data_IF_873391924806
#
_entry.id   IF_873391924806
#
_cell.length_a   1.000
_cell.length_b   1.000
_cell.length_c   1.000
_cell.angle_alpha   90.00
_cell.angle_beta   90.00
_cell.angle_gamma   90.00
#
_symmetry.space_group_name_H-M   'P 1'
#
loop_
_entity.id
_entity.type
_entity.pdbx_description
1 polymer ?
#
# COMPACT_ATOMS: atom_id res chain seq x y z
N UNK A 1 -35.70 -45.61 19.43
CA UNK A 1 -34.31 -46.07 19.37
C UNK A 1 -33.49 -44.90 19.24
N UNK A 2 -33.08 -44.72 20.73
CA UNK A 2 -31.28 -44.12 20.89
C UNK A 2 -31.56 -44.28 22.80
N UNK A 3 -31.02 -45.03 23.15
CA UNK A 3 -30.35 -45.42 24.28
C UNK A 3 -28.90 -44.31 24.92
N UNK A 4 -29.60 -43.59 25.90
CA UNK A 4 -28.49 -42.79 26.68
C UNK A 4 -27.74 -43.69 28.25
N UNK A 5 -26.80 -43.74 28.41
CA UNK A 5 -26.14 -45.04 29.19
C UNK A 5 -25.22 -43.40 29.38
N UNK A 6 -25.27 -43.21 30.64
CA UNK A 6 -24.39 -42.36 32.05
C UNK A 6 -24.57 -43.18 32.93
N UNK A 7 -23.03 -43.47 33.43
CA UNK A 7 -23.32 -44.47 34.72
C UNK A 7 -21.66 -43.82 35.45
N UNK A 8 -21.38 -43.66 36.81
CA UNK A 8 -20.95 -42.47 37.47
C UNK A 8 -19.76 -43.26 37.94
N UNK A 9 -18.89 -41.95 38.61
CA UNK A 9 -17.34 -42.28 39.32
C UNK A 9 -17.28 -43.05 40.62
N UNK A 10 -16.51 -43.87 40.97
CA UNK A 10 -16.40 -44.34 42.24
C UNK A 10 -15.05 -44.63 42.94
N UNK A 11 -14.65 -43.79 44.28
CA UNK A 11 -13.22 -43.94 44.38
C UNK A 11 -12.91 -44.49 45.88
N UNK A 12 -11.46 -45.06 45.74
CA UNK A 12 -10.59 -45.20 46.44
C UNK A 12 -10.87 -46.01 47.74
N UNK A 13 -10.06 -47.46 48.01
CA UNK A 13 -8.83 -46.43 49.12
C UNK A 13 -7.54 -47.26 49.60
N UNK A 14 -6.18 -46.19 49.04
CA UNK A 14 -4.86 -46.24 50.46
C UNK A 14 -4.09 -47.62 50.65
N UNK A 15 -3.06 -47.73 51.30
CA UNK A 15 -1.74 -46.55 51.20
C UNK A 15 -0.41 -47.29 51.72
N UNK A 16 0.44 -47.07 50.77
CA UNK A 16 1.80 -47.39 51.83
C UNK A 16 2.95 -46.13 51.17
N UNK A 17 3.84 -45.32 52.27
CA UNK A 17 5.20 -44.77 52.24
C UNK A 17 5.43 -45.45 53.28
N UNK A 18 6.71 -46.12 53.39
CA UNK A 18 8.55 -45.12 53.20
C UNK A 18 9.51 -45.13 53.00
N UNK A 19 10.70 -44.65 52.42
CA UNK A 19 12.06 -44.18 53.23
C UNK A 19 13.16 -44.19 52.28
N UNK A 20 13.89 -42.95 52.27
CA UNK A 20 15.05 -42.45 51.75
C UNK A 20 15.82 -43.45 51.92
N UNK A 21 16.98 -42.79 50.78
CA UNK A 21 17.98 -42.49 50.40
C UNK A 21 19.20 -43.21 49.53
N UNK A 22 19.38 -42.43 48.63
CA UNK A 22 20.65 -42.46 48.30
C UNK A 22 21.43 -42.00 47.20
N UNK A 23 22.10 -40.83 46.49
CA UNK A 23 23.19 -40.38 45.88
C UNK A 23 23.63 -41.54 44.58
N UNK A 24 23.46 -41.22 43.47
CA UNK A 24 24.71 -41.27 42.56
C UNK A 24 25.13 -39.96 41.88
N UNK A 25 26.17 -39.58 41.49
CA UNK A 25 26.77 -38.36 40.72
C UNK A 25 27.80 -39.37 40.70
N UNK A 26 27.95 -38.91 39.17
CA UNK A 26 29.09 -38.88 38.50
C UNK A 26 28.76 -38.98 36.18
N UNK A 27 29.23 -38.18 35.89
CA UNK A 27 29.30 -37.95 34.49
C UNK A 27 29.44 -36.64 34.23
N UNK A 28 30.73 -35.83 33.56
CA UNK A 28 31.34 -34.63 33.61
C UNK A 28 31.02 -33.93 31.77
N UNK A 29 30.74 -32.86 31.93
CA UNK A 29 30.43 -32.23 31.25
C UNK A 29 30.54 -30.74 31.53
N UNK A 30 31.22 -30.26 31.69
CA UNK A 30 31.23 -28.17 31.31
C UNK A 30 31.57 -28.52 30.04
N UNK A 31 30.84 -27.46 29.41
CA UNK A 31 30.78 -26.42 28.45
C UNK A 31 30.31 -25.37 28.58
N UNK A 32 31.37 -24.29 28.90
CA UNK A 32 30.81 -22.66 28.92
C UNK A 32 31.07 -22.71 27.63
N UNK A 33 30.01 -22.07 27.08
CA UNK A 33 30.23 -20.83 26.18
C UNK A 33 29.25 -20.18 26.26
N UNK A 34 29.71 -18.88 26.15
CA UNK A 34 29.38 -17.83 25.74
C UNK A 34 27.77 -17.34 25.64
N UNK A 35 27.42 -16.30 26.74
CA UNK A 35 26.19 -15.10 26.25
C UNK A 35 26.74 -14.30 25.14
N UNK A 36 25.73 -14.56 23.88
CA UNK A 36 25.12 -13.88 22.75
C UNK A 36 23.80 -14.57 22.33
N UNK A 37 22.69 -14.71 23.19
CA UNK A 37 21.56 -15.44 22.16
C UNK A 37 20.76 -14.46 22.91
N UNK A 38 20.54 -13.47 23.59
CA UNK A 38 19.27 -12.95 24.45
C UNK A 38 18.98 -11.29 23.91
N UNK A 39 19.63 -10.88 23.06
CA UNK A 39 19.58 -9.27 22.55
C UNK A 39 19.34 -9.65 21.46
N UNK A 40 18.48 -10.57 21.02
CA UNK A 40 17.47 -10.72 19.13
C UNK A 40 16.21 -10.37 19.25
N UNK A 41 15.47 -10.08 20.45
CA UNK A 41 14.36 -10.83 20.30
C UNK A 41 13.47 -9.46 21.03
N UNK A 42 13.69 -8.51 21.74
CA UNK A 42 12.89 -7.46 22.08
C UNK A 42 13.44 -5.77 21.48
N UNK A 43 12.44 -5.10 20.89
CA UNK A 43 12.68 -3.80 20.49
C UNK A 43 13.20 -3.41 18.79
N UNK A 44 12.59 -2.94 18.72
CA UNK A 44 11.01 -2.81 18.58
C UNK A 44 10.41 -2.17 16.79
N UNK A 45 9.69 -3.45 15.92
CA UNK A 45 8.74 -2.86 14.78
C UNK A 45 7.82 -2.53 15.04
N UNK A 46 7.68 -0.97 15.98
CA UNK A 46 6.52 -0.12 15.69
C UNK A 46 6.86 0.99 14.97
N UNK A 47 7.44 1.44 14.34
CA UNK A 47 8.19 2.21 12.89
C UNK A 47 7.17 1.97 11.94
N UNK A 48 5.61 1.19 12.09
CA UNK A 48 5.03 0.94 10.67
C UNK A 48 5.11 3.00 10.50
N UNK A 49 5.86 2.69 8.97
CA UNK A 49 5.58 3.98 8.42
C UNK A 49 4.26 4.57 7.99
N UNK A 50 3.59 6.40 8.56
CA UNK A 50 2.82 6.52 7.97
C UNK A 50 1.70 5.97 6.88
N UNK A 51 0.95 4.85 6.98
CA UNK A 51 0.46 4.25 5.46
C UNK A 51 -0.26 5.10 4.93
N UNK A 52 0.69 5.35 3.47
CA UNK A 52 0.34 6.34 2.51
C UNK A 52 -1.11 6.35 2.24
N UNK A 53 -1.44 7.13 1.57
CA UNK A 53 -3.33 6.74 1.49
C UNK A 53 -3.28 5.76 0.30
N UNK A 54 -4.02 4.32 0.22
CA UNK A 54 -3.99 4.09 -0.99
C UNK A 54 -5.13 4.78 -2.03
N UNK A 55 -5.71 5.03 -2.89
CA UNK A 55 -5.99 5.67 -3.83
C UNK A 55 -7.37 4.42 -4.28
N UNK A 56 -7.12 3.57 -4.54
CA UNK A 56 -7.81 2.64 -5.57
C UNK A 56 -9.32 2.64 -5.04
N UNK A 57 -9.91 2.84 -6.11
CA UNK A 57 -11.64 2.45 -5.65
C UNK A 57 -11.65 3.59 -5.19
N UNK A 58 -11.38 4.71 -5.35
CA UNK A 58 -11.96 6.05 -3.99
C UNK A 58 -11.83 7.24 -5.45
N UNK A 59 -12.94 8.17 -4.76
CA UNK A 59 -13.06 9.09 -6.11
C UNK A 59 -12.21 10.23 -6.16
N UNK A 60 -12.10 10.90 -7.35
CA UNK A 60 -10.81 12.04 -7.50
C UNK A 60 -11.20 12.82 -6.46
N UNK A 61 -12.85 13.23 -6.25
CA UNK A 61 -12.29 14.20 -4.86
C UNK A 61 -11.99 14.22 -3.87
N UNK A 62 -11.73 12.41 -3.63
CA UNK A 62 -10.73 12.35 -2.30
C UNK A 62 -9.43 12.98 -2.06
N UNK A 63 -8.77 12.44 -3.63
CA UNK A 63 -7.27 13.12 -3.94
C UNK A 63 -7.15 14.67 -3.75
N UNK A 64 -8.24 14.74 -5.04
CA UNK A 64 -8.45 16.94 -4.65
C UNK A 64 -8.51 16.96 -3.12
N UNK A 65 -9.32 16.44 -2.34
CA UNK A 65 -9.32 17.07 -1.00
C UNK A 65 -7.92 17.06 -0.37
N UNK A 66 -7.06 15.95 -0.39
CA UNK A 66 -6.26 15.75 0.17
C UNK A 66 -4.94 16.54 -0.15
N UNK A 67 -5.25 16.74 -1.60
CA UNK A 67 -3.87 17.83 -2.78
C UNK A 67 -4.68 19.50 -1.78
N UNK A 68 -5.53 19.68 -1.26
CA UNK A 68 -6.24 21.31 -0.67
C UNK A 68 -6.48 21.77 -2.16
N UNK A 69 -7.05 21.03 -3.35
CA UNK A 69 -7.63 21.79 -4.32
C UNK A 69 -8.39 22.43 -4.16
N UNK A 70 -8.61 23.61 -4.91
CA UNK A 70 -9.90 24.36 -4.87
C UNK A 70 -10.71 24.28 -6.22
N UNK A 71 -11.83 24.44 -6.00
CA UNK A 71 -13.05 24.23 -7.09
C UNK A 71 -12.93 22.90 -8.09
N UNK A 72 -12.69 21.87 -7.04
CA UNK A 72 -13.11 20.62 -7.79
C UNK A 72 -14.38 20.41 -8.62
N UNK A 73 -14.35 20.09 -9.82
CA UNK A 73 -15.02 19.77 -10.72
C UNK A 73 -15.35 18.02 -11.58
N UNK A 74 -16.17 17.41 -10.66
CA UNK A 74 -16.24 15.94 -11.58
C UNK A 74 -16.16 16.15 -12.83
N UNK A 75 -15.23 15.40 -13.71
CA UNK A 75 -15.81 15.13 -15.25
C UNK A 75 -16.34 14.37 -15.30
N UNK A 76 -17.49 14.38 -16.44
CA UNK A 76 -18.92 13.95 -17.21
C UNK A 76 -17.59 12.19 -17.62
N UNK A 77 -18.85 11.14 -16.53
CA UNK A 77 -18.11 9.85 -17.29
C UNK A 77 -18.07 9.52 -18.56
N UNK A 78 -16.39 9.02 -19.49
CA UNK A 78 -16.93 8.84 -20.75
C UNK A 78 -16.46 7.38 -21.03
N UNK A 79 -17.74 6.55 -21.41
CA UNK A 79 -17.67 4.96 -21.88
C UNK A 79 -16.39 4.90 -22.72
N UNK A 80 -15.90 5.91 -23.60
CA UNK A 80 -15.51 5.77 -24.91
C UNK A 80 -13.62 5.73 -24.24
N UNK A 81 -13.30 5.78 -23.01
CA UNK A 81 -11.47 6.17 -22.74
C UNK A 81 -11.02 4.52 -23.10
N UNK A 82 -9.74 5.01 -23.83
CA UNK A 82 -8.55 4.02 -24.40
C UNK A 82 -8.39 3.58 -23.04
N UNK A 83 -8.38 3.57 -21.73
CA UNK A 83 -8.48 2.79 -20.75
C UNK A 83 -9.18 3.18 -19.69
N UNK A 84 -9.56 2.23 -18.45
CA UNK A 84 -10.82 2.02 -17.74
C UNK A 84 -9.79 2.96 -16.33
N UNK A 85 -10.91 3.66 -16.20
CA UNK A 85 -10.90 4.58 -14.64
C UNK A 85 -11.42 4.75 -13.69
N UNK A 86 -11.82 4.57 -12.58
CA UNK A 86 -12.84 4.54 -11.37
C UNK A 86 -13.44 6.01 -12.00
N UNK A 87 -12.76 6.90 -11.26
CA UNK A 87 -13.32 8.24 -11.40
C UNK A 87 -12.34 9.71 -12.21
N UNK A 88 -12.57 10.56 -12.64
CA UNK A 88 -12.00 11.82 -12.84
C UNK A 88 -12.74 13.10 -12.84
N UNK A 89 -12.10 14.13 -12.58
CA UNK A 89 -11.94 15.56 -12.33
C UNK A 89 -10.89 16.68 -12.54
N UNK A 90 -11.63 17.87 -12.62
CA UNK A 90 -10.55 18.53 -12.68
C UNK A 90 -10.44 19.70 -11.21
N UNK A 91 -9.50 20.00 -10.80
CA UNK A 91 -9.55 21.20 -9.81
C UNK A 91 -8.24 22.11 -10.00
N UNK A 92 -7.99 23.20 -9.06
CA UNK A 92 -7.04 24.14 -9.46
C UNK A 92 -5.91 23.88 -7.82
N UNK A 93 -4.78 23.68 -8.49
CA UNK A 93 -3.84 23.33 -7.18
C UNK A 93 -2.87 24.50 -7.85
N UNK A 94 -2.83 25.29 -6.31
CA UNK A 94 -1.91 26.49 -6.49
C UNK A 94 -2.26 27.44 -7.48
N UNK A 95 -3.14 27.79 -8.37
CA UNK A 95 -3.47 28.28 -9.44
C UNK A 95 -3.36 27.66 -10.84
N UNK A 96 -2.80 26.11 -10.90
CA UNK A 96 -2.74 26.06 -11.96
C UNK A 96 -4.23 24.25 -11.68
N UNK A 97 -4.63 24.55 -13.32
CA UNK A 97 -5.57 23.50 -13.40
C UNK A 97 -5.16 22.09 -14.30
N UNK A 98 -5.44 20.99 -12.72
CA UNK A 98 -4.96 19.76 -13.35
C UNK A 98 -6.19 19.13 -13.43
N UNK A 99 -5.96 17.61 -14.16
CA UNK A 99 -6.93 16.61 -14.00
C UNK A 99 -6.18 15.23 -12.95
N UNK A 100 -7.33 15.06 -12.30
CA UNK A 100 -6.96 13.95 -11.45
C UNK A 100 -7.68 12.74 -11.83
N UNK A 101 -7.24 11.94 -12.13
CA UNK A 101 -7.63 10.44 -12.37
C UNK A 101 -7.14 9.22 -11.69
N UNK A 102 -8.27 8.70 -10.69
CA UNK A 102 -8.35 7.44 -10.26
C UNK A 102 -8.53 6.14 -10.82
N UNK A 103 -8.26 4.95 -10.15
CA UNK A 103 -8.23 3.43 -10.56
C UNK A 103 -8.82 2.48 -10.18
N UNK A 104 -10.10 1.14 -10.20
CA UNK A 104 -10.29 0.54 -9.75
C UNK A 104 -9.02 -0.25 -9.03
N UNK A 105 -8.23 -0.64 -10.04
CA UNK A 105 -7.13 -1.44 -9.71
C UNK A 105 -5.97 -1.04 -10.32
N UNK A 106 -4.46 -1.27 -9.63
CA UNK A 106 -3.47 -1.30 -10.08
C UNK A 106 -2.77 -1.18 -11.62
N UNK A 107 -3.52 -2.00 -12.22
CA UNK A 107 -3.18 -2.60 -13.80
C UNK A 107 -4.09 -1.20 -14.74
N UNK A 108 -5.03 -1.23 -14.46
CA UNK A 108 -5.85 0.16 -14.66
C UNK A 108 -4.63 1.06 -14.74
N UNK A 109 -3.91 1.50 -13.68
CA UNK A 109 -2.80 2.76 -13.91
C UNK A 109 -1.78 2.52 -14.93
N UNK A 110 -1.65 0.77 -14.63
CA UNK A 110 0.14 0.53 -15.77
C UNK A 110 -0.46 0.55 -17.05
N UNK A 111 -2.17 0.16 -17.28
CA UNK A 111 -2.25 0.89 -18.40
C UNK A 111 -2.22 2.36 -18.95
N UNK A 112 -2.73 3.17 -18.08
CA UNK A 112 -2.77 4.32 -18.49
C UNK A 112 -1.45 5.00 -18.66
N UNK A 113 -0.02 4.71 -17.64
CA UNK A 113 1.19 4.90 -17.91
C UNK A 113 1.76 4.69 -18.86
N UNK A 114 1.52 3.23 -19.47
CA UNK A 114 1.56 2.79 -21.01
C UNK A 114 1.06 3.38 -21.76
N UNK A 115 0.33 3.57 -22.17
CA UNK A 115 -0.58 4.79 -23.22
C UNK A 115 0.00 5.95 -22.92
N UNK A 116 0.44 7.03 -21.60
CA UNK A 116 0.98 7.78 -21.65
C UNK A 116 2.56 7.72 -22.30
N UNK A 117 3.12 6.68 -22.44
CA UNK A 117 4.66 6.14 -22.64
C UNK A 117 4.27 5.58 -24.39
N UNK A 118 3.22 5.16 -24.84
CA UNK A 118 3.21 4.41 -26.23
C UNK A 118 2.46 5.48 -26.99
N UNK A 119 1.65 5.93 -26.85
CA UNK A 119 0.52 6.60 -27.47
C UNK A 119 0.67 7.90 -27.27
N UNK A 120 0.39 8.61 -26.35
CA UNK A 120 0.75 9.94 -26.13
C UNK A 120 1.85 10.72 -26.86
N UNK A 121 2.63 9.95 -27.25
CA UNK A 121 4.25 10.91 -27.18
C UNK A 121 3.86 10.86 -29.54
N UNK A 122 3.12 9.93 -29.45
CA UNK A 122 2.41 10.15 -31.15
C UNK A 122 1.18 10.60 -31.37
N UNK A 123 -0.13 11.03 -30.67
CA UNK A 123 -1.06 11.94 -30.69
C UNK A 123 -1.12 13.28 -29.97
N UNK A 124 -0.10 13.62 -28.92
CA UNK A 124 0.38 14.73 -28.60
C UNK A 124 1.71 14.94 -28.72
N UNK A 125 2.48 15.24 -29.80
CA UNK A 125 4.31 15.45 -29.75
C UNK A 125 4.26 16.78 -28.97
N UNK A 126 3.71 17.79 -28.40
CA UNK A 126 3.93 18.64 -28.00
C UNK A 126 3.79 18.58 -26.01
N UNK A 127 3.32 17.13 -25.68
CA UNK A 127 3.52 16.89 -24.20
C UNK A 127 4.83 15.78 -24.37
N UNK A 128 5.91 15.99 -25.36
CA UNK A 128 7.25 15.09 -25.22
C UNK A 128 7.83 15.83 -24.18
N UNK A 129 8.24 15.12 -23.30
CA UNK A 129 9.68 15.80 -22.06
C UNK A 129 8.52 16.61 -20.49
N UNK A 130 6.80 16.68 -21.18
CA UNK A 130 6.25 16.63 -20.24
C UNK A 130 6.07 16.28 -19.03
N UNK A 131 5.80 16.39 -17.62
CA UNK A 131 5.51 15.90 -16.41
C UNK A 131 4.13 15.70 -16.16
N UNK A 132 3.90 14.36 -15.75
CA UNK A 132 3.04 13.98 -15.10
C UNK A 132 3.17 13.45 -13.28
N UNK A 133 2.86 13.17 -12.49
CA UNK A 133 2.74 12.42 -11.25
C UNK A 133 1.56 11.15 -11.33
N UNK A 134 1.83 10.17 -10.79
CA UNK A 134 1.27 8.98 -10.35
C UNK A 134 1.80 8.55 -9.00
N UNK A 135 0.20 7.64 -8.42
CA UNK A 135 0.89 6.76 -7.35
C UNK A 135 -0.14 5.84 -7.43
N UNK A 136 -0.47 4.47 -6.08
CA UNK A 136 -1.20 3.32 -6.24
C UNK A 136 -2.48 4.37 -6.29
N UNK A 137 -3.19 3.76 -7.34
CA UNK A 137 -4.58 4.34 -7.56
C UNK A 137 -4.90 5.50 -7.66
N UNK A 138 -3.94 6.47 -8.36
CA UNK A 138 -4.04 7.87 -8.86
C UNK A 138 -3.27 8.18 -9.80
N UNK A 139 -3.63 9.43 -10.66
CA UNK A 139 -2.56 9.93 -11.88
C UNK A 139 -2.83 11.40 -11.48
N UNK A 140 -2.12 12.65 -11.33
CA UNK A 140 -2.46 14.06 -11.71
C UNK A 140 -1.62 14.53 -12.78
N UNK A 141 -2.08 15.02 -13.86
CA UNK A 141 -1.72 15.62 -14.57
C UNK A 141 -1.53 17.58 -14.90
N UNK A 142 -1.12 18.41 -15.17
CA UNK A 142 -1.84 19.88 -15.13
C UNK A 142 -2.02 19.84 -17.00
N UNK A 143 -3.28 20.02 -17.03
CA UNK A 143 -4.55 19.98 -17.94
C UNK A 143 -4.03 20.84 -19.21
N UNK A 144 -3.47 21.84 -19.27
CA UNK A 144 -2.58 22.32 -20.13
C UNK A 144 -1.40 22.28 -20.42
N UNK A 145 -0.18 22.57 -19.84
CA UNK A 145 0.99 22.51 -19.83
C UNK A 145 1.48 21.16 -19.50
N UNK A 146 1.31 20.14 -18.74
CA UNK A 146 1.95 19.16 -18.10
C UNK A 146 3.28 19.42 -17.30
N UNK A 147 3.37 20.55 -16.60
CA UNK A 147 4.65 20.98 -15.83
C UNK A 147 5.10 20.25 -14.42
N UNK A 148 6.44 20.42 -14.06
CA UNK A 148 6.50 19.62 -12.97
C UNK A 148 6.10 20.24 -11.93
N UNK A 149 6.32 21.09 -11.66
CA UNK A 149 5.58 22.02 -10.48
C UNK A 149 4.22 21.00 -9.68
N UNK A 150 3.21 21.58 -10.53
CA UNK A 150 1.76 20.78 -9.97
C UNK A 150 2.50 18.70 -9.54
N UNK A 151 2.89 18.46 -10.27
CA UNK A 151 3.25 17.03 -10.33
C UNK A 151 4.04 16.96 -9.10
N UNK A 152 5.05 17.83 -8.84
CA UNK A 152 6.40 17.06 -7.63
C UNK A 152 5.43 17.77 -6.21
N UNK A 153 3.81 18.69 -6.33
CA UNK A 153 3.63 19.20 -5.20
C UNK A 153 2.75 18.38 -4.64
N UNK A 154 2.04 17.73 -5.69
CA UNK A 154 1.30 16.28 -5.91
C UNK A 154 1.79 14.78 -5.35
N UNK A 155 2.72 14.51 -5.47
CA UNK A 155 3.88 13.51 -4.67
C UNK A 155 4.15 14.30 -2.97
N UNK A 156 4.70 14.96 -2.76
CA UNK A 156 5.00 15.93 -1.64
C UNK A 156 3.60 15.54 -0.56
N UNK A 157 2.65 16.19 -0.76
CA UNK A 157 1.57 16.64 0.10
C UNK A 157 0.80 14.99 0.00
N UNK A 158 0.73 13.95 -0.81
CA UNK A 158 0.15 12.95 -1.16
C UNK A 158 1.21 11.99 -0.46
N UNK A 159 2.50 12.72 0.01
CA UNK A 159 3.22 11.39 0.62
C UNK A 159 3.49 10.54 -0.43
N UNK A 160 3.09 10.09 -1.73
CA UNK A 160 2.77 8.52 -2.29
C UNK A 160 2.90 9.31 -3.66
N UNK A 161 3.38 7.99 -4.67
CA UNK A 161 3.75 7.64 -6.34
C UNK A 161 4.98 8.62 -6.39
N UNK A 162 5.30 8.97 -7.90
CA UNK A 162 6.29 9.42 -8.35
C UNK A 162 6.13 10.45 -9.03
N UNK A 163 7.13 11.56 -9.82
CA UNK A 163 6.28 12.13 -11.12
C UNK A 163 7.61 11.26 -12.60
N UNK A 164 6.62 11.38 -13.32
CA UNK A 164 7.04 11.01 -14.51
C UNK A 164 7.05 11.61 -15.62
N UNK A 165 8.28 11.63 -16.69
CA UNK A 165 8.27 12.65 -18.26
C UNK A 165 7.67 11.33 -18.98
N UNK A 166 6.99 12.35 -19.87
CA UNK A 166 6.73 11.93 -20.97
C UNK A 166 7.54 11.74 -21.99
N UNK A 167 7.96 10.27 -22.16
CA UNK A 167 9.50 10.00 -23.27
C UNK A 167 8.91 10.21 -25.14
N UNK A 168 9.68 10.76 -25.70
CA UNK A 168 10.16 10.98 -27.22
C UNK A 168 9.16 9.44 -28.00
N UNK A 169 9.01 9.42 -28.91
CA UNK A 169 8.12 8.64 -29.59
C UNK A 169 9.40 7.71 -29.79
N UNK A 170 9.61 5.80 -29.73
CA UNK A 170 10.51 5.19 -29.89
C UNK A 170 9.95 5.15 -31.54
N UNK A 171 11.07 5.06 -32.00
CA UNK A 171 10.72 5.00 -33.54
C UNK A 171 11.17 2.75 -33.82
#
# INVERSE_FOLDING_TARGET
MVALQDAPVSVDPTPRRPRRSRLTVIGAGVVLAAAAATAGWLAPRLIAHPTQPSYLGRDAAVVAKDLNCARYTKAATHDESVYRYHDQGTCSLEGTTVTITTFDRESDGDAFASVMKAVIPILHPTWVGATYAAGPGWVLADTRNLTSAPAELAVHRLKSGATYVIPAASH
#
